data_IF_972688786639
#
_entry.id   IF_972688786639
#
_cell.length_a   1.000
_cell.length_b   1.000
_cell.length_c   1.000
_cell.angle_alpha   90.00
_cell.angle_beta   90.00
_cell.angle_gamma   90.00
#
_symmetry.space_group_name_H-M   'P 1'
#
loop_
_entity.id
_entity.type
_entity.pdbx_description
1 polymer ?
#
# COMPACT_ATOMS: atom_id res chain seq x y z
N UNK A 1 -0.72 23.48 -50.42
CA UNK A 1 -1.66 22.38 -50.32
C UNK A 1 -0.80 21.20 -48.45
N UNK A 2 -2.26 21.72 -47.92
CA UNK A 2 -1.61 21.30 -47.02
C UNK A 2 -2.56 19.37 -46.73
N UNK A 3 -1.46 18.42 -46.43
CA UNK A 3 -1.16 17.07 -46.29
C UNK A 3 -2.75 16.69 -45.32
N UNK A 4 -3.54 16.05 -45.44
CA UNK A 4 -4.72 15.80 -44.42
C UNK A 4 -4.42 14.83 -43.59
N UNK A 5 -4.12 14.61 -42.51
CA UNK A 5 -3.86 13.89 -41.23
C UNK A 5 -5.37 12.50 -41.40
N UNK A 6 -4.58 11.05 -41.39
CA UNK A 6 -5.04 10.72 -42.00
C UNK A 6 -5.95 9.84 -40.67
N UNK A 7 -7.14 10.15 -40.28
CA UNK A 7 -8.17 9.91 -39.64
C UNK A 7 -7.37 8.04 -38.56
N UNK A 8 -7.00 8.08 -37.31
CA UNK A 8 -6.62 7.27 -36.56
C UNK A 8 -7.62 6.32 -36.23
N UNK A 9 -7.38 5.13 -37.02
CA UNK A 9 -8.55 4.10 -37.13
C UNK A 9 -9.16 3.60 -35.32
N UNK A 10 -9.86 3.62 -35.29
CA UNK A 10 -10.79 3.12 -34.36
C UNK A 10 -10.11 1.90 -33.36
N UNK A 11 -9.59 1.21 -34.02
CA UNK A 11 -8.61 0.07 -33.78
C UNK A 11 -6.96 0.67 -32.94
N UNK A 12 -6.52 1.78 -33.72
CA UNK A 12 -5.03 2.40 -33.06
C UNK A 12 -5.71 2.75 -32.10
N UNK A 13 -6.52 3.45 -31.72
CA UNK A 13 -7.47 4.43 -30.42
C UNK A 13 -7.40 3.48 -29.22
N UNK A 14 -8.15 2.34 -29.85
CA UNK A 14 -8.69 1.17 -28.92
C UNK A 14 -7.11 0.24 -28.31
N UNK A 15 -6.27 0.46 -29.45
CA UNK A 15 -5.13 -0.21 -28.63
C UNK A 15 -4.37 0.29 -27.76
N UNK A 16 -4.57 2.25 -28.08
CA UNK A 16 -3.52 2.46 -27.20
C UNK A 16 -4.63 3.21 -25.59
N UNK A 17 -5.87 2.98 -25.85
CA UNK A 17 -6.74 3.27 -24.58
C UNK A 17 -6.16 1.78 -23.47
N UNK A 18 -5.98 0.69 -24.30
CA UNK A 18 -5.91 -0.31 -23.30
C UNK A 18 -4.42 -1.29 -23.53
N UNK A 19 -3.34 -0.58 -24.09
CA UNK A 19 -1.98 -0.35 -23.96
C UNK A 19 -2.05 0.70 -22.50
N UNK A 20 -2.59 1.84 -21.87
CA UNK A 20 -2.60 2.95 -21.50
C UNK A 20 -3.01 2.27 -19.91
N UNK A 21 -3.83 0.96 -19.82
CA UNK A 21 -4.56 0.55 -18.67
C UNK A 21 -3.78 -0.06 -18.23
N UNK A 22 -2.83 -1.59 -19.65
CA UNK A 22 -1.95 -2.23 -19.20
C UNK A 22 -0.75 -2.00 -18.38
N UNK A 23 -0.20 -0.86 -18.64
CA UNK A 23 0.74 -0.01 -18.15
C UNK A 23 0.42 0.41 -17.45
N UNK A 24 -0.61 1.27 -16.79
CA UNK A 24 -1.34 1.83 -15.34
C UNK A 24 -1.34 0.45 -14.08
N UNK A 25 -1.27 -0.58 -14.63
CA UNK A 25 -1.78 -1.83 -13.81
C UNK A 25 -0.26 -2.38 -13.67
N UNK A 26 0.56 -2.12 -14.29
CA UNK A 26 2.16 -2.98 -14.03
C UNK A 26 2.84 -2.00 -13.23
N UNK A 27 2.27 -0.49 -13.88
CA UNK A 27 3.13 0.48 -12.81
C UNK A 27 2.84 0.43 -11.31
N UNK A 28 1.27 0.74 -11.09
CA UNK A 28 1.10 0.23 -9.27
C UNK A 28 1.23 -1.44 -9.05
N UNK A 29 1.23 -2.01 -9.43
CA UNK A 29 1.90 -3.41 -8.77
C UNK A 29 3.58 -2.82 -9.10
N UNK A 30 4.24 -2.84 -9.69
CA UNK A 30 5.89 -2.22 -9.55
C UNK A 30 6.22 -1.66 -8.44
N UNK A 31 4.85 -0.61 -8.24
CA UNK A 31 5.46 0.74 -7.11
C UNK A 31 5.21 0.05 -5.98
N UNK A 32 3.84 -1.01 -5.90
CA UNK A 32 3.77 -1.52 -4.54
C UNK A 32 4.64 -2.26 -4.22
N UNK A 33 5.76 -2.90 -5.22
CA UNK A 33 6.40 -4.18 -4.86
C UNK A 33 7.89 -3.37 -4.47
N UNK A 34 8.09 -2.61 -4.85
CA UNK A 34 9.10 -1.38 -4.67
C UNK A 34 8.71 -1.29 -3.08
N UNK A 35 7.89 -0.16 -2.93
CA UNK A 35 7.67 -0.05 -1.24
C UNK A 35 7.58 -1.26 -0.42
N UNK A 36 7.20 -2.17 -0.66
CA UNK A 36 6.92 -3.78 0.23
C UNK A 36 8.70 -3.59 0.54
N UNK A 37 9.54 -3.58 -0.21
CA UNK A 37 11.06 -4.47 -0.36
C UNK A 37 11.38 -3.13 0.76
N UNK A 38 11.29 -1.83 0.08
CA UNK A 38 11.66 -0.43 1.09
C UNK A 38 11.34 -0.41 2.51
N UNK A 39 10.18 -0.82 2.64
CA UNK A 39 9.18 -0.63 3.87
C UNK A 39 10.05 -2.01 4.38
N UNK A 40 10.45 -3.45 4.06
CA UNK A 40 10.87 -4.33 4.84
C UNK A 40 12.23 -4.29 5.12
N UNK A 41 13.31 -3.82 4.50
CA UNK A 41 14.41 -3.68 4.46
C UNK A 41 14.83 -2.61 5.95
N UNK A 42 13.63 -1.32 5.93
CA UNK A 42 13.65 -0.23 6.80
C UNK A 42 13.36 -0.33 8.22
N UNK A 43 12.38 -1.40 7.97
CA UNK A 43 11.98 -1.90 9.44
C UNK A 43 12.53 -2.89 10.41
N UNK A 44 13.31 -3.81 9.57
CA UNK A 44 13.90 -4.77 10.16
C UNK A 44 15.20 -4.45 10.29
N UNK A 45 16.19 -3.43 9.51
CA UNK A 45 17.45 -3.17 9.94
C UNK A 45 18.02 -1.87 9.82
N UNK A 46 16.94 -0.94 9.68
CA UNK A 46 17.05 0.83 9.91
C UNK A 46 15.90 1.37 10.70
N UNK A 47 14.99 0.69 11.41
CA UNK A 47 13.78 0.88 12.62
C UNK A 47 14.41 1.65 13.69
N UNK A 48 15.50 1.38 14.19
CA UNK A 48 16.25 2.01 15.13
C UNK A 48 16.66 3.93 14.47
N UNK A 49 16.75 4.15 13.93
CA UNK A 49 16.81 5.01 12.86
C UNK A 49 15.60 6.50 12.72
N UNK A 50 14.42 5.63 12.70
CA UNK A 50 13.13 6.39 13.14
C UNK A 50 13.06 6.89 14.54
N UNK A 51 13.95 8.22 14.37
CA UNK A 51 14.34 8.91 15.84
C UNK A 51 14.04 10.24 15.42
N UNK A 52 14.30 10.69 17.05
CA UNK A 52 14.70 12.42 16.89
C UNK A 52 15.86 12.51 17.28
N UNK A 53 16.73 12.98 16.70
CA UNK A 53 18.31 13.44 16.88
C UNK A 53 18.21 15.12 17.42
N UNK A 54 18.62 14.93 18.78
CA UNK A 54 18.72 16.20 19.84
C UNK A 54 20.08 16.18 19.87
N UNK A 55 20.17 17.57 19.77
CA UNK A 55 22.08 17.84 19.85
C UNK A 55 22.36 18.68 21.52
N UNK A 56 23.18 18.29 22.42
CA UNK A 56 23.35 18.76 23.63
C UNK A 56 25.00 18.84 23.41
N UNK A 57 24.71 20.60 23.84
CA UNK A 57 26.53 21.03 24.18
C UNK A 57 26.31 20.82 25.90
N UNK A 58 27.77 20.45 26.12
CA UNK A 58 27.70 19.93 27.50
C UNK A 58 29.36 20.27 27.74
N UNK A 59 29.78 20.84 28.01
CA UNK A 59 31.47 21.73 28.82
C UNK A 59 31.84 21.86 27.33
N UNK A 60 31.27 22.42 26.73
CA UNK A 60 32.04 22.88 24.87
C UNK A 60 32.09 21.59 24.14
N UNK A 61 31.61 20.02 24.42
CA UNK A 61 31.56 19.47 23.59
C UNK A 61 29.91 18.80 23.28
N UNK A 62 29.94 19.40 22.13
CA UNK A 62 28.30 19.01 21.09
C UNK A 62 28.81 17.28 21.05
N UNK A 63 27.65 16.46 21.86
CA UNK A 63 26.83 15.32 21.63
C UNK A 63 25.75 15.08 20.99
N UNK A 64 25.53 14.20 19.86
CA UNK A 64 24.19 13.61 19.47
C UNK A 64 23.56 12.69 19.85
N UNK A 65 22.49 12.89 21.08
CA UNK A 65 21.35 12.00 21.30
C UNK A 65 20.33 11.65 20.35
N UNK A 66 20.62 9.98 20.19
CA UNK A 66 19.15 9.81 19.04
C UNK A 66 18.24 9.46 19.63
N UNK A 67 16.92 9.76 19.97
CA UNK A 67 15.97 9.17 20.65
C UNK A 67 14.77 8.14 19.97
N UNK A 68 14.78 6.93 19.45
CA UNK A 68 14.12 6.46 18.78
C UNK A 68 12.62 6.55 19.19
N UNK A 69 11.90 6.85 18.13
CA UNK A 69 10.17 6.81 18.21
C UNK A 69 9.60 5.21 18.25
N UNK A 70 10.13 4.24 17.62
CA UNK A 70 9.73 2.89 18.06
C UNK A 70 9.88 2.16 19.21
N UNK A 71 9.30 2.29 19.84
CA UNK A 71 9.21 1.48 21.36
C UNK A 71 9.60 -0.03 21.07
N UNK A 72 9.95 -0.57 21.93
CA UNK A 72 9.62 -2.36 22.18
C UNK A 72 8.79 -2.89 22.04
N UNK A 73 8.06 -2.47 21.57
CA UNK A 73 6.68 -3.24 21.68
C UNK A 73 6.22 -3.18 20.37
N UNK A 74 7.34 -2.09 19.14
CA UNK A 74 7.49 -2.60 17.60
C UNK A 74 7.59 -4.20 17.19
N UNK A 75 8.61 -4.49 17.89
CA UNK A 75 8.58 -6.11 18.20
C UNK A 75 7.78 -7.16 17.80
N UNK A 76 6.37 -6.98 18.55
CA UNK A 76 5.35 -7.59 18.61
C UNK A 76 4.36 -6.99 16.94
N UNK A 77 4.67 -6.24 16.50
CA UNK A 77 4.29 -5.64 15.29
C UNK A 77 4.83 -5.82 13.70
N UNK A 78 5.98 -6.09 13.99
CA UNK A 78 6.92 -6.80 13.09
C UNK A 78 6.67 -7.78 12.20
N UNK A 79 6.53 -8.88 13.40
CA UNK A 79 6.20 -10.22 12.55
C UNK A 79 4.93 -9.93 11.42
N UNK A 80 3.94 -9.30 12.35
CA UNK A 80 2.88 -9.02 11.23
C UNK A 80 3.25 -8.30 9.70
N UNK A 81 3.73 -6.93 10.19
CA UNK A 81 4.32 -6.14 8.95
C UNK A 81 5.27 -7.09 8.00
N UNK A 82 5.74 -7.70 8.06
CA UNK A 82 6.77 -8.37 7.33
C UNK A 82 6.00 -9.59 6.47
N UNK A 83 5.07 -10.22 7.06
CA UNK A 83 4.00 -11.31 6.68
C UNK A 83 3.47 -10.55 5.32
N UNK A 84 2.74 -9.00 5.37
CA UNK A 84 1.78 -8.53 5.05
C UNK A 84 2.85 -8.16 3.69
N UNK A 85 4.23 -7.16 4.23
CA UNK A 85 5.30 -6.76 3.05
C UNK A 85 5.30 -7.87 2.34
N UNK A 86 5.86 -8.80 2.95
CA UNK A 86 5.92 -10.41 1.77
C UNK A 86 4.96 -10.56 0.97
N UNK A 87 4.03 -11.06 1.53
CA UNK A 87 2.96 -11.34 0.71
C UNK A 87 2.63 -10.29 -0.55
N UNK A 88 2.70 -9.08 0.07
CA UNK A 88 2.06 -7.92 -0.90
C UNK A 88 3.26 -8.05 -2.46
N UNK A 89 4.40 -8.31 -1.91
CA UNK A 89 5.44 -8.53 -2.27
C UNK A 89 5.06 -9.65 -3.66
N UNK A 90 4.99 -10.89 -3.43
CA UNK A 90 4.62 -11.94 -3.44
C UNK A 90 3.19 -11.96 -4.30
N UNK A 91 1.97 -11.10 -4.03
CA UNK A 91 0.85 -11.49 -4.82
C UNK A 91 0.62 -10.38 -5.95
N UNK A 92 1.59 -9.51 -5.54
CA UNK A 92 1.78 -8.23 -7.04
C UNK A 92 2.41 -8.65 -7.51
N UNK A 93 3.40 -9.55 -7.68
CA UNK A 93 4.47 -10.28 -8.82
C UNK A 93 3.40 -11.36 -9.50
N UNK A 94 2.94 -12.16 -8.99
CA UNK A 94 1.64 -13.09 -9.36
C UNK A 94 0.80 -12.46 -10.38
N UNK A 95 0.26 -11.13 -9.65
CA UNK A 95 -0.88 -10.45 -10.53
C UNK A 95 -0.39 -9.93 -11.72
N UNK A 96 1.10 -9.25 -11.87
CA UNK A 96 1.30 -9.33 -12.98
C UNK A 96 2.26 -10.44 -13.64
N UNK A 97 2.38 -11.18 -13.66
CA UNK A 97 2.93 -12.69 -14.12
C UNK A 97 1.40 -13.84 -14.98
N UNK A 98 0.50 -13.42 -14.31
CA UNK A 98 -0.84 -14.26 -14.80
C UNK A 98 -1.57 -13.57 -16.10
N UNK A 99 -1.15 -12.40 -15.41
CA UNK A 99 -2.54 -11.32 -16.05
C UNK A 99 -4.30 -12.02 -16.29
N UNK A 100 -4.64 -12.45 -15.23
CA UNK A 100 -5.73 -13.01 -15.48
C UNK A 100 -6.91 -12.29 -14.06
N UNK A 101 -7.78 -11.68 -14.77
CA UNK A 101 -9.12 -10.37 -14.05
C UNK A 101 -9.23 -11.00 -12.41
N UNK A 102 -9.80 -12.45 -12.52
CA UNK A 102 -10.28 -12.98 -11.30
C UNK A 102 -8.92 -13.15 -10.19
N UNK A 103 -7.71 -13.97 -10.77
CA UNK A 103 -6.76 -13.61 -9.76
C UNK A 103 -6.41 -12.56 -9.63
N UNK A 104 -5.93 -11.40 -10.10
CA UNK A 104 -5.38 -10.19 -9.71
C UNK A 104 -6.38 -9.74 -8.53
N UNK A 105 -7.85 -9.50 -9.12
CA UNK A 105 -9.17 -9.44 -8.45
C UNK A 105 -8.53 -9.68 -6.83
N UNK A 106 -8.93 -11.31 -6.75
CA UNK A 106 -8.63 -11.79 -5.57
C UNK A 106 -7.19 -11.56 -5.00
N UNK A 107 -6.11 -11.51 -5.50
CA UNK A 107 -5.06 -11.14 -5.05
C UNK A 107 -5.13 -9.84 -4.03
N UNK A 108 -5.61 -8.78 -5.01
CA UNK A 108 -5.99 -7.14 -4.60
C UNK A 108 -6.87 -7.15 -3.23
N UNK A 109 -7.47 -7.55 -3.33
CA UNK A 109 -8.64 -8.22 -2.36
C UNK A 109 -7.62 -8.70 -0.80
N UNK A 110 -7.44 -9.92 -1.19
CA UNK A 110 -6.59 -10.18 0.07
C UNK A 110 -5.47 -9.21 0.39
N UNK A 111 -4.63 -8.31 -0.12
CA UNK A 111 -3.86 -7.48 0.18
C UNK A 111 -4.13 -6.34 0.93
N UNK A 112 -5.56 -6.06 0.66
CA UNK A 112 -5.96 -4.49 1.17
C UNK A 112 -6.43 -5.33 2.19
N UNK A 113 -7.38 -6.76 2.67
CA UNK A 113 -7.32 -6.84 4.13
C UNK A 113 -6.21 -7.12 4.66
N UNK A 114 -4.83 -7.61 4.59
CA UNK A 114 -3.94 -7.97 5.16
C UNK A 114 -3.11 -6.74 5.64
N UNK A 115 -3.45 -5.63 4.63
CA UNK A 115 -2.72 -3.89 4.86
C UNK A 115 -3.81 -3.70 5.99
N UNK A 116 -4.85 -4.31 6.10
CA UNK A 116 -5.87 -3.56 6.99
C UNK A 116 -5.57 -4.16 8.60
N UNK A 117 -5.46 -5.46 8.85
CA UNK A 117 -4.77 -6.10 9.77
C UNK A 117 -3.76 -5.62 10.35
N UNK A 118 -2.70 -5.34 9.24
CA UNK A 118 -1.39 -4.24 10.02
C UNK A 118 -1.77 -2.95 10.53
N UNK A 119 -2.47 -2.44 9.85
CA UNK A 119 -3.16 -0.78 10.29
C UNK A 119 -3.68 -1.01 11.76
N UNK A 120 -4.39 -1.76 11.77
CA UNK A 120 -5.24 -2.10 12.83
C UNK A 120 -4.04 -3.01 14.54
N UNK A 121 -3.22 -3.67 13.98
CA UNK A 121 -2.33 -3.96 14.45
C UNK A 121 -1.23 -2.49 15.31
N UNK A 122 -0.83 -1.72 14.35
CA UNK A 122 -1.02 -0.38 14.99
C UNK A 122 -1.38 0.44 15.70
N UNK A 123 -2.36 0.08 15.35
CA UNK A 123 -3.50 0.32 15.99
C UNK A 123 -3.72 0.45 17.43
N UNK A 124 -3.23 -0.94 17.87
CA UNK A 124 -4.00 -1.60 19.36
C UNK A 124 -2.81 -1.32 19.89
N UNK A 125 -1.47 -1.90 19.18
CA UNK A 125 -0.12 -1.72 20.27
C UNK A 125 0.45 -0.69 20.22
N UNK A 126 -0.14 0.44 18.81
CA UNK A 126 0.78 1.56 18.84
C UNK A 126 2.24 1.95 19.54
N UNK A 127 3.23 1.41 18.94
CA UNK A 127 4.68 1.22 19.26
C UNK A 127 5.33 2.45 18.80
N UNK A 128 4.41 3.72 18.80
CA UNK A 128 5.13 4.97 18.80
C UNK A 128 5.21 5.89 20.31
N UNK A 129 6.01 6.32 20.44
CA UNK A 129 6.73 7.06 21.71
C UNK A 129 6.96 8.56 21.22
N UNK A 130 6.43 9.58 21.59
CA UNK A 130 6.26 11.31 21.09
C UNK A 130 6.52 11.74 22.42
N UNK A 131 6.64 11.42 23.28
CA UNK A 131 7.33 11.83 24.43
C UNK A 131 8.96 12.67 24.19
N UNK A 132 9.59 11.94 23.80
CA UNK A 132 10.59 12.56 23.29
C UNK A 132 10.89 13.97 22.64
N UNK A 133 9.50 14.05 22.16
CA UNK A 133 10.06 15.21 21.19
C UNK A 133 9.98 16.65 21.61
N UNK A 134 11.12 17.47 21.28
CA UNK A 134 11.05 18.33 22.71
C UNK A 134 10.39 19.26 23.08
N UNK A 135 9.39 19.54 21.74
CA UNK A 135 8.25 21.13 21.50
C UNK A 135 7.23 19.93 22.04
N UNK A 136 6.76 20.46 23.57
CA UNK A 136 5.74 20.06 24.56
C UNK A 136 4.46 19.52 23.61
N UNK A 137 4.39 20.94 22.98
CA UNK A 137 2.47 21.27 22.32
C UNK A 137 2.64 19.95 21.21
N UNK A 138 3.77 20.14 19.91
CA UNK A 138 3.47 19.01 18.97
C UNK A 138 4.02 17.59 19.67
N UNK A 139 4.72 16.90 21.16
CA UNK A 139 4.44 15.68 21.78
C UNK A 139 3.00 15.25 22.08
N UNK A 140 2.09 16.00 22.31
CA UNK A 140 1.08 16.20 22.74
C UNK A 140 0.16 15.80 21.79
N UNK A 141 0.17 16.33 20.56
CA UNK A 141 -0.38 16.29 19.11
C UNK A 141 -0.25 15.38 18.18
N UNK A 142 0.96 14.73 17.87
CA UNK A 142 1.45 13.54 17.38
C UNK A 142 0.97 12.24 17.53
N UNK A 143 0.82 11.74 18.80
CA UNK A 143 -0.10 10.62 19.41
C UNK A 143 -1.56 10.80 18.46
N UNK A 144 -2.12 11.53 18.37
CA UNK A 144 -3.44 11.51 17.86
C UNK A 144 -3.40 12.29 16.29
N UNK A 145 -2.24 12.93 15.69
CA UNK A 145 -2.24 12.88 14.54
C UNK A 145 -2.22 11.03 13.70
N UNK A 146 -1.10 10.28 14.33
CA UNK A 146 -0.65 8.98 13.93
C UNK A 146 -1.88 8.26 13.95
N UNK A 147 -2.44 8.45 15.48
CA UNK A 147 -4.19 7.45 15.51
C UNK A 147 -4.81 7.56 14.39
N UNK A 148 -5.51 9.14 13.90
CA UNK A 148 -6.02 9.61 12.75
C UNK A 148 -5.58 9.30 11.51
N UNK A 149 -3.93 9.03 11.29
CA UNK A 149 -3.24 8.87 10.14
C UNK A 149 -3.89 7.27 9.87
N UNK A 150 -3.47 6.40 10.75
CA UNK A 150 -3.52 5.22 10.26
C UNK A 150 -5.06 4.91 10.81
N UNK A 151 -6.12 5.05 11.37
CA UNK A 151 -7.70 5.16 11.00
C UNK A 151 -7.43 5.46 9.67
N UNK A 152 -7.48 6.80 8.86
CA UNK A 152 -7.73 6.87 7.37
C UNK A 152 -7.38 5.54 6.47
N UNK A 153 -5.82 5.21 6.39
CA UNK A 153 -5.57 4.32 6.10
C UNK A 153 -6.25 2.60 6.14
N UNK A 154 -6.29 2.12 7.35
CA UNK A 154 -7.25 1.58 7.78
C UNK A 154 -8.93 1.29 6.90
N UNK A 155 -9.29 2.63 7.06
CA UNK A 155 -10.60 2.87 6.31
C UNK A 155 -10.64 2.85 4.46
N UNK A 156 -9.51 3.46 4.05
CA UNK A 156 -8.92 3.45 3.26
C UNK A 156 -9.04 1.91 2.28
N UNK A 157 -7.86 1.09 3.06
CA UNK A 157 -7.93 -0.51 2.70
C UNK A 157 -9.22 -1.00 2.91
N UNK A 158 -9.97 -0.71 3.55
CA UNK A 158 -11.80 -1.40 3.91
C UNK A 158 -12.42 -1.01 2.70
N UNK A 159 -12.46 -0.03 2.50
CA UNK A 159 -13.11 0.69 1.32
C UNK A 159 -12.39 0.18 -0.61
N UNK A 160 -11.18 0.29 -0.39
CA UNK A 160 -10.63 -0.31 -1.38
C UNK A 160 -10.83 -1.81 -1.89
N UNK A 161 -10.93 -3.04 -0.54
CA UNK A 161 -11.13 -3.88 -0.33
C UNK A 161 -12.47 -4.05 -0.86
N UNK A 162 -13.89 -3.47 -0.63
CA UNK A 162 -14.91 -3.41 -0.32
C UNK A 162 -15.47 -3.04 -2.12
N UNK A 163 -15.22 -2.06 -2.58
CA UNK A 163 -15.06 -1.98 -4.12
C UNK A 163 -14.30 -2.92 -4.98
N UNK A 164 -13.96 -3.49 -4.86
CA UNK A 164 -12.91 -4.36 -5.75
C UNK A 164 -13.64 -5.85 -5.71
N UNK A 165 -14.45 -6.26 -4.50
CA UNK A 165 -15.02 -7.63 -4.40
C UNK A 165 -16.73 -7.05 -5.21
N UNK A 166 -17.50 -5.34 -4.78
CA UNK A 166 -18.68 -5.46 -5.66
C UNK A 166 -18.04 -5.33 -7.00
N UNK A 167 -16.80 -5.16 -8.02
CA UNK A 167 -16.65 -5.44 -9.02
C UNK A 167 -16.36 -6.64 -9.46
N UNK A 168 -15.92 -7.36 -8.38
CA UNK A 168 -15.70 -8.79 -8.71
C UNK A 168 -17.14 -9.64 -8.85
N UNK A 169 -18.16 -9.56 -7.87
CA UNK A 169 -19.47 -10.44 -8.19
C UNK A 169 -19.82 -9.65 -9.33
N UNK A 170 -19.98 -8.28 -9.58
CA UNK A 170 -20.87 -7.90 -11.18
C UNK A 170 -20.19 -8.08 -12.32
N UNK A 171 -18.70 -8.74 -12.56
CA UNK A 171 -18.41 -9.19 -13.47
C UNK A 171 -18.62 -11.14 -13.43
N UNK A 172 -18.80 -11.52 -12.39
CA UNK A 172 -19.17 -12.95 -12.15
C UNK A 172 -20.28 -12.61 -12.88
N UNK A 173 -21.58 -11.84 -12.47
CA UNK A 173 -22.80 -12.21 -12.59
C UNK A 173 -23.13 -12.02 -14.40
N UNK A 174 -22.42 -10.77 -14.81
CA UNK A 174 -22.52 -10.53 -15.81
C UNK A 174 -22.36 -11.90 -16.92
N UNK A 175 -21.16 -12.41 -16.76
CA UNK A 175 -20.62 -13.79 -17.56
C UNK A 175 -21.48 -14.83 -17.52
N UNK A 176 -22.17 -14.85 -16.49
CA UNK A 176 -22.98 -16.02 -16.14
C UNK A 176 -24.19 -15.73 -17.18
N UNK A 177 -24.97 -14.48 -17.30
CA UNK A 177 -26.09 -13.93 -18.07
C UNK A 177 -25.67 -14.00 -19.41
N UNK A 178 -24.19 -13.98 -20.32
CA UNK A 178 -24.10 -14.05 -21.54
C UNK A 178 -23.71 -15.44 -21.79
N UNK A 179 -23.76 -15.91 -20.82
CA UNK A 179 -23.46 -17.94 -21.08
C UNK A 179 -24.74 -18.52 -21.50
N UNK A 180 -25.64 -17.86 -20.82
CA UNK A 180 -27.06 -18.55 -21.06
C UNK A 180 -27.30 -18.21 -22.47
N UNK A 181 -27.54 -16.60 -22.69
CA UNK A 181 -28.09 -16.45 -24.02
C UNK A 181 -27.27 -16.51 -25.18
N UNK A 182 -26.23 -17.73 -25.44
CA UNK A 182 -25.80 -18.13 -26.03
C UNK A 182 -26.56 -19.38 -26.39
N UNK A 183 -27.21 -19.70 -27.96
CA UNK A 183 -27.24 -20.80 -28.27
C UNK A 183 -26.56 -22.33 -28.41
N UNK A 184 -26.72 -23.36 -27.44
CA UNK A 184 -25.92 -24.47 -27.55
C UNK A 184 -26.26 -24.66 -29.05
N UNK A 185 -24.79 -25.54 -29.13
CA UNK A 185 -24.39 -26.33 -30.61
C UNK A 185 -25.51 -27.37 -30.86
#
# INVERSE_FOLDING_TARGET
>A
PPTAEEPATAKGRMESYLKGTRRGRIASSAAAIAWSAVFLVFFNFFSKYFAIYLREAVDGITRWHIYPLLTQDFNLVLPILNITLILSIVGHSVAIALDRYLVRQITLIALSILGMITALTFLRIFPLDFSVVPNAELAAILPTVAIIVLIIITVGLGIEALVRLIKLIINIAKREEVKEASPQP
#
